data_IF_912998378415
#
_entry.id   IF_912998378415
#
_cell.length_a   1.000
_cell.length_b   1.000
_cell.length_c   1.000
_cell.angle_alpha   90.00
_cell.angle_beta   90.00
_cell.angle_gamma   90.00
#
_symmetry.space_group_name_H-M   'P 1'
#
loop_
_entity.id
_entity.type
_entity.pdbx_description
1 polymer ?
#
# COMPACT_ATOMS: atom_id res chain seq x y z
N UNK A 1 20.91 41.68 44.94
CA UNK A 1 20.29 40.95 43.85
C UNK A 1 21.57 40.39 42.80
N UNK A 2 22.58 39.40 43.11
CA UNK A 2 23.70 38.74 42.87
C UNK A 2 23.28 38.54 40.77
N UNK A 3 24.43 39.03 40.15
CA UNK A 3 24.37 38.81 39.10
C UNK A 3 24.79 37.67 38.52
N UNK A 4 25.03 36.75 39.27
CA UNK A 4 24.80 34.85 39.21
C UNK A 4 23.21 34.35 38.99
N UNK A 5 22.48 35.26 39.95
CA UNK A 5 21.10 34.72 40.08
C UNK A 5 20.29 35.23 38.36
N UNK A 6 20.62 36.23 37.89
CA UNK A 6 19.78 37.23 36.50
C UNK A 6 20.53 36.01 35.79
N UNK A 7 21.80 35.68 35.69
CA UNK A 7 22.51 34.67 34.47
C UNK A 7 21.42 33.47 34.50
N UNK A 8 21.58 32.77 35.62
CA UNK A 8 20.93 31.82 35.73
C UNK A 8 19.13 31.44 35.30
N UNK A 9 18.56 32.73 35.76
CA UNK A 9 17.01 32.84 35.22
C UNK A 9 17.15 33.14 33.50
N UNK A 10 18.01 33.97 33.25
CA UNK A 10 18.12 33.95 31.55
C UNK A 10 18.30 32.77 31.16
N UNK A 11 19.51 32.22 31.29
CA UNK A 11 20.03 30.19 30.85
C UNK A 11 18.66 29.91 30.74
N UNK A 12 17.71 29.72 31.77
CA UNK A 12 16.62 28.83 31.93
C UNK A 12 15.77 29.05 31.29
N UNK A 13 15.03 30.10 30.75
CA UNK A 13 13.97 30.82 30.04
C UNK A 13 14.78 30.50 28.70
N UNK A 14 15.86 30.65 28.21
CA UNK A 14 16.23 30.08 27.11
C UNK A 14 16.34 28.58 26.61
N UNK A 15 16.76 28.10 27.49
CA UNK A 15 16.21 25.93 27.42
C UNK A 15 14.76 25.74 27.47
N UNK A 16 14.04 26.47 28.09
CA UNK A 16 12.25 26.72 27.97
C UNK A 16 12.03 27.10 26.12
N UNK A 17 12.37 27.71 26.21
CA UNK A 17 12.18 28.28 24.99
C UNK A 17 12.29 27.90 23.67
N UNK A 18 14.27 26.88 23.74
CA UNK A 18 14.16 25.98 22.52
C UNK A 18 13.31 24.78 22.89
N UNK A 19 13.42 24.22 23.91
CA UNK A 19 12.07 23.20 24.12
C UNK A 19 11.02 23.06 24.17
N UNK A 20 10.41 24.54 23.67
CA UNK A 20 8.99 24.49 23.22
C UNK A 20 9.18 25.03 21.76
N UNK A 21 10.13 25.56 21.37
CA UNK A 21 10.34 25.28 19.88
C UNK A 21 10.32 23.86 19.09
N UNK A 22 10.98 23.04 19.68
CA UNK A 22 11.63 21.86 19.21
C UNK A 22 10.27 20.82 19.43
N UNK A 23 9.53 21.33 20.41
CA UNK A 23 7.92 20.12 20.86
C UNK A 23 6.76 20.67 19.50
N UNK A 24 6.72 22.34 19.47
CA UNK A 24 5.97 22.76 18.18
C UNK A 24 6.43 22.26 16.94
N UNK A 25 7.72 22.59 16.42
CA UNK A 25 8.67 21.88 15.38
C UNK A 25 8.40 20.55 15.05
N UNK A 26 8.55 19.78 16.26
CA UNK A 26 8.18 17.92 15.99
C UNK A 26 6.32 17.78 16.09
N UNK A 27 5.51 18.72 16.36
CA UNK A 27 4.84 18.18 16.49
C UNK A 27 3.60 18.84 15.02
N UNK A 28 4.47 19.78 14.15
CA UNK A 28 4.02 20.30 13.01
C UNK A 28 4.59 19.41 12.09
N UNK A 29 5.67 18.99 12.22
CA UNK A 29 6.23 17.65 11.18
C UNK A 29 5.35 16.37 11.28
N UNK A 30 4.46 15.99 12.49
CA UNK A 30 3.69 15.25 12.42
C UNK A 30 2.57 15.47 11.55
N UNK A 31 2.00 16.37 12.26
CA UNK A 31 0.86 17.13 10.86
C UNK A 31 1.00 17.53 9.57
N UNK A 32 2.49 17.75 9.17
CA UNK A 32 2.52 17.93 7.76
C UNK A 32 2.89 16.70 7.10
N UNK A 33 3.06 15.41 7.65
CA UNK A 33 3.35 13.91 7.09
C UNK A 33 2.48 13.40 6.84
N UNK A 34 1.32 13.44 7.93
CA UNK A 34 -0.06 12.92 7.74
C UNK A 34 -1.16 13.31 6.65
N UNK A 35 -1.13 15.16 6.59
CA UNK A 35 -1.38 16.11 5.73
C UNK A 35 -1.06 15.57 4.07
N UNK A 36 0.17 14.95 3.88
CA UNK A 36 1.51 14.25 2.85
C UNK A 36 0.01 13.43 2.51
N UNK A 37 0.20 12.34 3.39
CA UNK A 37 0.08 11.16 3.19
C UNK A 37 -2.13 11.15 2.74
N UNK A 38 -2.46 11.53 3.62
CA UNK A 38 -4.18 11.74 3.21
C UNK A 38 -3.98 12.37 1.75
N UNK A 39 -3.66 13.57 1.70
CA UNK A 39 -3.38 13.95 0.10
C UNK A 39 -2.75 13.19 -0.76
N UNK A 40 -1.56 12.00 -0.84
CA UNK A 40 -1.71 11.10 -1.57
C UNK A 40 -3.04 10.24 -1.60
N UNK A 41 -3.66 9.72 -0.11
CA UNK A 41 -4.59 8.79 -0.49
C UNK A 41 -6.19 9.71 -1.36
N UNK A 42 -5.85 10.69 -1.31
CA UNK A 42 -7.42 11.27 -1.89
C UNK A 42 -7.16 11.89 -3.27
N UNK A 43 -5.90 11.46 -3.68
CA UNK A 43 -5.38 11.95 -5.42
C UNK A 43 -5.15 10.49 -5.92
N UNK A 44 -5.09 10.49 -6.94
CA UNK A 44 -4.97 9.03 -7.11
C UNK A 44 -3.08 8.08 -7.74
N UNK A 45 -1.97 9.41 -6.74
CA UNK A 45 -1.22 9.45 -7.10
C UNK A 45 -0.53 8.05 -6.38
N UNK A 46 -1.86 7.26 -5.57
CA UNK A 46 -0.86 5.96 -5.36
C UNK A 46 -1.05 5.06 -6.24
N UNK A 47 -1.77 5.17 -7.52
CA UNK A 47 -1.31 4.61 -8.59
C UNK A 47 0.04 4.57 -9.44
N UNK A 48 0.65 5.27 -8.99
CA UNK A 48 1.92 5.83 -9.75
C UNK A 48 3.16 5.99 -8.53
N UNK A 49 2.79 6.14 -7.69
CA UNK A 49 3.60 5.58 -6.15
C UNK A 49 3.65 3.97 -5.79
N UNK A 50 5.05 3.76 -5.28
CA UNK A 50 5.03 2.14 -5.53
C UNK A 50 4.48 1.63 -3.89
N UNK A 51 3.61 2.50 -3.29
CA UNK A 51 3.70 2.70 -1.64
C UNK A 51 2.93 1.11 -1.05
N UNK A 52 1.77 0.73 -2.01
CA UNK A 52 1.00 -0.12 -1.72
C UNK A 52 0.56 -1.04 -2.88
N UNK A 53 1.23 -2.34 -2.78
CA UNK A 53 1.18 -3.58 -3.88
C UNK A 53 -0.35 -4.32 -3.28
N UNK A 54 -1.17 -4.32 -3.92
CA UNK A 54 -2.24 -5.33 -3.50
C UNK A 54 -1.66 -6.41 -3.66
N UNK A 55 -1.83 -7.41 -3.16
CA UNK A 55 -1.36 -8.54 -2.92
C UNK A 55 -2.97 -9.64 -4.09
N UNK A 56 -2.38 -10.21 -4.95
CA UNK A 56 -3.33 -10.70 -6.65
C UNK A 56 -4.09 -11.88 -4.92
N UNK A 57 -3.67 -12.54 -4.34
CA UNK A 57 -4.21 -13.89 -3.95
C UNK A 57 -3.78 -14.02 -2.60
N UNK A 58 -3.78 -14.57 -1.78
CA UNK A 58 -3.73 -14.51 0.02
C UNK A 58 -3.97 -16.31 0.14
N UNK A 59 -2.84 -16.82 1.10
CA UNK A 59 -2.78 -18.35 1.23
C UNK A 59 -4.13 -18.70 1.92
N UNK A 60 -4.08 -20.22 1.49
CA UNK A 60 -5.42 -20.96 1.19
C UNK A 60 -4.89 -22.27 2.40
N UNK A 61 -5.87 -22.57 3.02
CA UNK A 61 -5.14 -24.10 3.94
C UNK A 61 -5.32 -24.89 3.47
N UNK A 62 -5.78 -25.29 2.04
CA UNK A 62 -6.47 -26.77 1.18
C UNK A 62 -5.49 -26.62 -0.09
N UNK A 63 -5.12 -25.43 -0.74
CA UNK A 63 -4.73 -24.92 -1.90
C UNK A 63 -3.22 -24.29 -1.83
N UNK A 64 -2.74 -24.14 -0.71
CA UNK A 64 -1.48 -23.55 -0.16
C UNK A 64 -1.67 -22.16 -0.59
N UNK A 65 -2.17 -21.51 -1.94
CA UNK A 65 -2.43 -20.49 -2.25
C UNK A 65 -3.71 -20.06 -2.75
N UNK A 66 -4.58 -19.27 -2.79
CA UNK A 66 -5.80 -18.76 -4.02
C UNK A 66 -5.58 -17.41 -4.46
N UNK A 67 -6.20 -16.67 -5.44
CA UNK A 67 -6.24 -15.75 -6.00
C UNK A 67 -7.56 -15.22 -5.05
N UNK A 68 -7.91 -13.91 -4.93
CA UNK A 68 -9.15 -13.33 -4.62
C UNK A 68 -9.58 -13.19 -5.35
N UNK A 69 -10.96 -13.33 -5.27
CA UNK A 69 -11.96 -13.19 -6.38
C UNK A 69 -12.21 -11.67 -7.12
N UNK A 70 -12.52 -11.19 -7.87
CA UNK A 70 -12.99 -9.85 -8.37
C UNK A 70 -11.93 -9.12 -8.10
N UNK A 71 -10.41 -9.14 -7.83
CA UNK A 71 -9.58 -8.28 -7.63
C UNK A 71 -9.38 -7.92 -9.29
N UNK A 72 -8.56 -6.29 -8.92
CA UNK A 72 -7.85 -5.70 -9.80
C UNK A 72 -6.57 -5.11 -9.12
N UNK A 73 -5.51 -4.88 -9.82
CA UNK A 73 -4.14 -4.88 -9.00
C UNK A 73 -3.46 -3.98 -9.82
N UNK A 74 -2.14 -2.90 -9.73
CA UNK A 74 -1.27 -2.82 -10.18
C UNK A 74 -0.16 -3.52 -9.76
N UNK A 75 1.11 -4.57 -10.49
CA UNK A 75 1.79 -4.83 -10.71
C UNK A 75 3.18 -4.10 -10.36
N UNK A 76 3.74 -2.92 -9.35
CA UNK A 76 4.38 -1.93 -9.44
C UNK A 76 5.90 -2.46 -9.70
N UNK A 77 6.27 -3.50 -9.56
CA UNK A 77 7.37 -4.74 -9.31
C UNK A 77 7.40 -4.57 -11.21
N UNK A 78 6.61 -5.46 -11.16
CA UNK A 78 6.64 -6.32 -12.89
C UNK A 78 6.02 -5.82 -13.98
N UNK A 79 6.98 -4.72 -14.37
CA UNK A 79 6.23 -4.02 -16.04
C UNK A 79 5.01 -2.85 -15.78
N UNK A 80 4.35 -2.76 -14.74
CA UNK A 80 3.13 -2.13 -13.84
C UNK A 80 2.25 -2.65 -14.93
N UNK A 81 2.30 -3.88 -15.20
CA UNK A 81 0.80 -4.89 -15.44
C UNK A 81 -0.54 -4.68 -14.34
N UNK A 82 -1.70 -4.99 -15.17
CA UNK A 82 -2.71 -4.69 -14.49
C UNK A 82 -3.70 -6.05 -14.22
N UNK A 83 -3.12 -6.81 -13.85
CA UNK A 83 -3.94 -8.18 -13.28
C UNK A 83 -5.20 -8.25 -12.43
N UNK A 84 -5.98 -8.80 -13.55
CA UNK A 84 -7.52 -9.04 -13.21
C UNK A 84 -8.08 -10.68 -12.75
N UNK A 85 -9.01 -10.56 -11.30
CA UNK A 85 -9.52 -12.17 -11.48
C UNK A 85 -10.63 -12.12 -11.31
N UNK A 86 -11.67 -12.90 -12.04
CA UNK A 86 -12.89 -12.59 -12.23
C UNK A 86 -13.56 -13.44 -11.24
N UNK A 87 -15.33 -13.92 -10.87
CA UNK A 87 -15.73 -14.31 -9.38
C UNK A 87 -15.45 -15.60 -9.10
N UNK A 88 -14.62 -16.02 -9.63
CA UNK A 88 -14.18 -17.28 -9.68
C UNK A 88 -12.52 -17.38 -8.52
N UNK A 89 -12.04 -16.39 -8.61
CA UNK A 89 -10.99 -15.82 -8.65
C UNK A 89 -9.84 -16.62 -9.37
N UNK A 90 -10.42 -16.87 -10.89
CA UNK A 90 -9.19 -17.46 -11.93
C UNK A 90 -8.74 -15.65 -12.40
N UNK A 91 -7.41 -15.97 -13.04
CA UNK A 91 -6.75 -14.92 -13.91
C UNK A 91 -7.16 -15.37 -15.64
N UNK A 92 -8.71 -15.60 -15.60
CA UNK A 92 -9.05 -15.65 -16.77
C UNK A 92 -10.54 -14.72 -17.20
N UNK A 93 -11.03 -14.60 -18.26
CA UNK A 93 -12.60 -13.90 -18.49
C UNK A 93 -13.52 -14.58 -17.32
N UNK A 94 -14.99 -13.99 -17.27
CA UNK A 94 -16.23 -14.71 -16.46
C UNK A 94 -16.49 -15.90 -17.29
N UNK A 95 -16.55 -16.37 -16.42
CA UNK A 95 -17.26 -18.34 -17.01
C UNK A 95 -18.45 -18.52 -16.41
N UNK A 96 -19.13 -19.39 -17.12
CA UNK A 96 -20.56 -20.30 -16.42
C UNK A 96 -19.45 -21.66 -16.17
N UNK A 97 -20.33 -21.90 -15.03
CA UNK A 97 -20.30 -23.10 -13.91
C UNK A 97 -20.12 -24.32 -15.19
N UNK A 98 -21.63 -23.87 -15.28
CA UNK A 98 -22.17 -24.95 -16.23
C UNK A 98 -21.49 -25.15 -17.70
N UNK A 99 -20.72 -26.19 -18.42
CA UNK A 99 -20.33 -26.35 -19.36
C UNK A 99 -21.18 -26.17 -20.63
N UNK A 100 -20.25 -25.10 -22.09
CA UNK A 100 -21.33 -25.12 -22.69
C UNK A 100 -21.44 -26.24 -24.08
N UNK A 101 -22.61 -26.98 -24.49
CA UNK A 101 -22.65 -27.88 -25.46
C UNK A 101 -21.55 -27.73 -26.33
N UNK A 102 -21.31 -28.95 -27.02
CA UNK A 102 -19.77 -28.81 -28.24
C UNK A 102 -19.06 -28.15 -27.69
N UNK A 103 -17.88 -27.95 -26.97
CA UNK A 103 -17.19 -27.00 -26.10
C UNK A 103 -15.84 -28.09 -25.01
N UNK A 104 -14.79 -27.31 -25.23
CA UNK A 104 -13.80 -27.83 -24.30
C UNK A 104 -13.27 -26.70 -23.56
N UNK A 105 -12.94 -27.52 -22.36
CA UNK A 105 -12.09 -26.45 -21.27
C UNK A 105 -10.91 -27.51 -20.62
N UNK A 106 -9.87 -26.58 -21.22
CA UNK A 106 -8.46 -27.01 -21.20
C UNK A 106 -7.87 -26.09 -19.63
N UNK A 107 -7.70 -26.88 -18.99
CA UNK A 107 -7.00 -26.46 -17.74
C UNK A 107 -5.93 -26.44 -17.38
N UNK A 108 -4.88 -24.91 -17.85
CA UNK A 108 -3.46 -25.25 -17.86
C UNK A 108 -2.65 -25.08 -16.32
N UNK A 109 -2.07 -25.80 -16.01
CA UNK A 109 -0.90 -25.42 -15.08
C UNK A 109 0.57 -25.44 -14.75
N UNK A 110 0.92 -24.94 -14.32
CA UNK A 110 2.41 -24.58 -14.44
C UNK A 110 2.40 -23.59 -13.28
N UNK A 111 3.82 -23.22 -13.66
CA UNK A 111 4.06 -21.72 -12.69
C UNK A 111 4.22 -20.32 -13.40
N UNK A 112 4.65 -19.50 -13.10
CA UNK A 112 4.61 -18.17 -13.20
C UNK A 112 4.84 -17.95 -14.39
N UNK A 113 5.39 -18.79 -15.50
CA UNK A 113 4.85 -18.58 -16.69
C UNK A 113 3.45 -18.75 -17.26
N UNK A 114 3.08 -19.59 -16.76
CA UNK A 114 1.05 -20.08 -17.16
C UNK A 114 0.71 -18.97 -16.82
N UNK A 115 0.86 -18.26 -15.12
CA UNK A 115 0.39 -17.14 -14.77
C UNK A 115 0.06 -15.72 -15.07
N UNK A 116 1.27 -15.46 -15.81
CA UNK A 116 1.59 -14.50 -16.81
C UNK A 116 1.13 -13.27 -15.99
N UNK A 117 1.57 -12.90 -14.52
CA UNK A 117 1.42 -11.94 -13.91
C UNK A 117 2.38 -10.53 -14.40
N UNK A 118 3.54 -10.60 -15.23
CA UNK A 118 3.83 -9.50 -16.16
C UNK A 118 3.01 -9.00 -17.47
N UNK A 119 2.29 -9.42 -17.86
CA UNK A 119 0.92 -8.97 -18.62
C UNK A 119 -0.56 -9.13 -18.57
#
# INVERSE_FOLDING_TARGET
MSILGFNRQVRKNYRFVAWLSGAVGFTLSIVAIEALLHGIEHSPAWRILPIVERELGWPDPNRGYALRPNQEIINARENRSRPSTNSFGMRDSERSLTKPPHTFRLAVTGDSFTEALQV
#
